data_IF_668762410236
#
_entry.id   IF_668762410236
#
_cell.length_a   1.000
_cell.length_b   1.000
_cell.length_c   1.000
_cell.angle_alpha   90.00
_cell.angle_beta   90.00
_cell.angle_gamma   90.00
#
_symmetry.space_group_name_H-M   'P 1'
#
loop_
_entity.id
_entity.type
_entity.pdbx_description
1 polymer ?
#
# COMPACT_ATOMS: atom_id res chain seq x y z
N UNK A 1 28.73 -15.60 8.20
CA UNK A 1 27.29 -16.32 8.54
C UNK A 1 26.16 -16.39 7.98
N UNK A 2 26.57 -17.83 7.58
CA UNK A 2 26.04 -18.25 5.77
C UNK A 2 24.81 -19.07 6.54
N UNK A 3 24.31 -19.59 7.54
CA UNK A 3 23.25 -20.34 8.42
C UNK A 3 21.95 -20.31 7.50
N UNK A 4 21.44 -19.01 7.29
CA UNK A 4 20.08 -18.64 7.43
C UNK A 4 19.55 -18.71 5.60
N UNK A 5 20.49 -18.67 4.74
CA UNK A 5 20.54 -18.53 3.18
C UNK A 5 20.00 -20.20 3.09
N UNK A 6 20.28 -21.09 3.51
CA UNK A 6 20.34 -22.70 3.11
C UNK A 6 19.00 -23.24 3.90
N UNK A 7 18.94 -22.73 4.72
CA UNK A 7 17.32 -22.62 5.45
C UNK A 7 15.97 -22.49 4.63
N UNK A 8 16.01 -21.82 3.74
CA UNK A 8 15.60 -21.01 2.82
C UNK A 8 15.51 -22.00 1.15
N UNK A 9 16.12 -22.71 1.52
CA UNK A 9 16.66 -23.57 0.04
C UNK A 9 15.69 -24.88 0.43
N UNK A 10 15.63 -25.19 1.69
CA UNK A 10 14.84 -26.48 1.89
C UNK A 10 13.25 -26.54 2.30
N UNK A 11 13.00 -25.88 2.46
CA UNK A 11 11.20 -25.36 2.66
C UNK A 11 10.66 -26.33 1.16
N UNK A 12 9.85 -26.76 1.80
CA UNK A 12 8.92 -27.56 0.58
C UNK A 12 8.24 -26.25 -0.12
N UNK A 13 8.13 -26.69 -1.47
CA UNK A 13 7.20 -25.84 -2.22
C UNK A 13 6.59 -25.04 -1.96
N UNK A 14 5.27 -25.75 -1.04
CA UNK A 14 3.86 -25.09 -0.85
C UNK A 14 4.24 -24.35 0.46
N UNK A 15 5.48 -24.79 1.14
CA UNK A 15 5.79 -23.67 2.80
C UNK A 15 6.36 -21.95 2.09
N UNK A 16 7.14 -22.35 0.89
CA UNK A 16 7.28 -20.77 -0.17
C UNK A 16 6.51 -20.17 -0.49
N UNK A 17 5.29 -20.93 -1.10
CA UNK A 17 4.36 -20.87 -1.44
C UNK A 17 3.39 -19.39 -0.35
N UNK A 18 3.32 -20.27 0.79
CA UNK A 18 2.64 -19.49 1.96
C UNK A 18 3.53 -18.32 2.48
N UNK A 19 4.42 -18.33 2.41
CA UNK A 19 5.22 -17.43 3.03
C UNK A 19 5.00 -15.91 1.88
N UNK A 20 5.13 -15.90 1.19
CA UNK A 20 5.11 -15.07 -0.28
C UNK A 20 3.54 -14.94 -0.05
N UNK A 21 2.71 -15.35 -0.22
CA UNK A 21 1.36 -14.97 0.05
C UNK A 21 0.63 -14.11 1.35
N UNK A 22 1.61 -14.36 2.69
CA UNK A 22 1.37 -13.47 3.82
C UNK A 22 2.08 -12.24 3.82
N UNK A 23 3.61 -12.34 2.84
CA UNK A 23 4.58 -11.11 2.98
C UNK A 23 3.63 -10.11 2.10
N UNK A 24 3.07 -10.78 0.31
CA UNK A 24 1.61 -9.44 -0.29
C UNK A 24 1.09 -9.42 0.47
N UNK A 25 0.23 -10.32 1.38
CA UNK A 25 -0.91 -9.83 2.30
C UNK A 25 -0.57 -8.83 3.28
N UNK A 26 0.58 -9.09 3.73
CA UNK A 26 0.80 -7.47 4.86
C UNK A 26 1.36 -6.60 3.85
N UNK A 27 2.00 -6.71 2.76
CA UNK A 27 2.29 -5.35 2.42
C UNK A 27 1.23 -4.74 1.88
N UNK A 28 -0.18 -5.47 1.01
CA UNK A 28 -1.02 -4.75 0.54
C UNK A 28 -2.13 -4.53 2.25
N UNK A 29 -2.03 -4.93 2.84
CA UNK A 29 -2.91 -4.43 4.08
C UNK A 29 -1.76 -3.25 4.72
N UNK A 30 -0.77 -3.17 4.87
CA UNK A 30 0.39 -2.13 5.40
C UNK A 30 -0.87 -1.12 4.27
N UNK A 31 -0.55 -1.29 2.79
CA UNK A 31 -0.29 -0.30 2.21
C UNK A 31 -2.18 0.88 1.92
N UNK A 32 -2.87 -0.45 2.85
CA UNK A 32 -4.26 0.22 2.79
C UNK A 32 -4.43 1.07 4.18
N UNK A 33 -4.06 0.36 4.75
CA UNK A 33 -4.14 1.21 6.38
C UNK A 33 -3.04 2.51 6.02
N UNK A 34 -1.91 2.34 5.53
CA UNK A 34 -1.14 3.78 5.30
C UNK A 34 -2.24 5.22 4.10
N UNK A 35 -2.34 4.46 3.61
CA UNK A 35 -3.61 5.07 2.27
C UNK A 35 -4.71 5.26 3.32
N UNK A 36 -5.70 4.50 3.96
CA UNK A 36 -6.71 5.49 4.91
C UNK A 36 -6.37 6.45 6.00
N UNK A 37 -5.03 6.04 6.48
CA UNK A 37 -4.46 6.69 7.67
C UNK A 37 -4.27 8.99 6.49
N UNK A 38 -3.81 8.53 5.38
CA UNK A 38 -3.53 10.06 4.78
C UNK A 38 -4.74 10.58 4.01
N UNK A 39 -5.81 9.44 3.38
CA UNK A 39 -6.85 10.00 3.10
C UNK A 39 -7.71 10.81 3.79
N UNK A 40 -7.73 10.30 5.42
CA UNK A 40 -8.45 10.66 6.39
C UNK A 40 -7.87 12.08 6.69
N UNK A 41 -6.30 11.85 6.27
CA UNK A 41 -5.89 13.56 7.27
C UNK A 41 -6.08 14.20 5.87
N UNK A 42 -5.97 13.67 4.67
CA UNK A 42 -5.83 14.87 3.90
C UNK A 42 -7.57 15.54 4.07
N UNK A 43 -8.75 14.26 3.84
CA UNK A 43 -10.30 14.78 3.95
C UNK A 43 -10.68 15.74 4.85
N UNK A 44 -9.73 15.56 6.19
CA UNK A 44 -10.10 16.67 7.47
C UNK A 44 -9.28 17.62 7.15
N UNK A 45 -8.52 17.81 6.44
CA UNK A 45 -7.29 18.90 6.28
C UNK A 45 -8.03 20.31 5.16
N UNK A 46 -8.89 18.96 4.24
CA UNK A 46 -9.68 19.74 2.85
C UNK A 46 -10.92 20.68 4.01
N UNK A 47 -11.73 19.70 4.52
CA UNK A 47 -12.74 20.06 5.24
C UNK A 47 -12.31 21.38 6.44
N UNK A 48 -11.16 21.32 6.90
CA UNK A 48 -10.83 22.46 8.07
C UNK A 48 -10.27 23.65 7.38
N UNK A 49 -9.69 23.46 6.33
CA UNK A 49 -9.21 24.49 5.19
C UNK A 49 -10.32 25.06 4.52
N UNK A 50 -11.45 24.57 4.11
CA UNK A 50 -12.49 24.78 3.55
C UNK A 50 -13.64 25.84 4.23
N UNK A 51 -13.98 25.35 5.58
CA UNK A 51 -14.53 25.85 6.39
C UNK A 51 -13.69 27.28 6.85
N UNK A 52 -12.15 27.66 7.20
CA UNK A 52 -12.00 28.56 7.80
C UNK A 52 -11.71 29.36 6.21
N UNK A 53 -11.89 29.00 5.00
CA UNK A 53 -11.58 29.66 3.94
C UNK A 53 -13.09 30.06 3.44
N UNK A 54 -13.94 29.33 3.95
CA UNK A 54 -15.83 29.93 3.52
C UNK A 54 -15.56 29.77 2.58
N UNK A 55 -14.90 28.58 2.33
CA UNK A 55 -15.93 27.73 0.85
C UNK A 55 -17.10 26.67 0.88
N UNK A 56 -17.88 27.04 -0.39
CA UNK A 56 -19.25 26.78 -0.43
C UNK A 56 -18.93 25.11 -0.31
N UNK A 57 -19.79 23.77 0.13
CA UNK A 57 -19.75 22.93 0.73
C UNK A 57 -19.32 21.95 -0.41
N UNK A 58 -19.78 22.35 -1.64
CA UNK A 58 -19.93 21.41 -2.82
C UNK A 58 -18.07 21.28 -2.96
N UNK A 59 -17.60 22.66 -2.99
CA UNK A 59 -16.52 22.51 -3.42
C UNK A 59 -15.22 21.45 -2.15
N UNK A 60 -16.05 21.68 -0.98
CA UNK A 60 -15.13 20.38 -0.04
C UNK A 60 -14.99 19.49 -0.74
N UNK A 61 -16.85 18.93 -0.94
CA UNK A 61 -16.70 17.71 -1.24
C UNK A 61 -16.35 17.44 -2.07
N UNK A 62 -15.75 18.05 -3.65
CA UNK A 62 -15.06 17.83 -4.45
C UNK A 62 -13.90 17.22 -4.04
N UNK A 63 -12.86 18.71 -3.78
CA UNK A 63 -11.85 18.52 -3.36
C UNK A 63 -11.27 16.68 -2.42
N UNK A 64 -12.12 16.66 -1.37
CA UNK A 64 -12.53 15.00 -0.41
C UNK A 64 -12.29 13.87 -1.56
N UNK A 65 -13.21 14.19 -2.53
CA UNK A 65 -13.61 13.19 -3.80
C UNK A 65 -12.10 13.13 -4.82
N UNK A 66 -11.87 14.12 -4.80
CA UNK A 66 -10.63 13.79 -5.12
C UNK A 66 -9.37 13.29 -4.60
N UNK A 67 -9.25 13.77 -3.12
CA UNK A 67 -8.34 13.09 -2.24
C UNK A 67 -8.65 11.68 -2.09
N UNK A 68 -9.45 11.12 -2.23
CA UNK A 68 -10.20 9.61 -2.29
C UNK A 68 -9.57 8.97 -3.66
N UNK A 69 -10.06 9.47 -4.64
CA UNK A 69 -9.08 8.85 -5.92
C UNK A 69 -7.86 8.70 -6.02
N UNK A 70 -7.26 9.67 -5.39
CA UNK A 70 -5.66 9.91 -5.26
C UNK A 70 -5.27 8.82 -4.54
N UNK A 71 -6.19 8.52 -3.51
CA UNK A 71 -5.82 7.34 -2.28
C UNK A 71 -5.45 6.02 -3.27
N UNK A 72 -7.00 5.75 -4.14
CA UNK A 72 -6.91 4.62 -4.64
C UNK A 72 -6.09 4.47 -5.42
N UNK A 73 -5.17 5.40 -6.56
CA UNK A 73 -4.30 5.09 -7.07
C UNK A 73 -3.02 4.93 -6.86
N UNK A 74 -3.00 5.61 -5.53
CA UNK A 74 -1.25 5.46 -4.75
C UNK A 74 -1.46 4.15 -4.41
N UNK A 75 -2.40 3.11 -3.37
CA UNK A 75 -3.14 1.93 -3.39
C UNK A 75 -2.64 0.71 -4.06
N UNK A 76 -3.38 1.05 -5.33
CA UNK A 76 -2.90 0.58 -6.82
C UNK A 76 -1.66 0.86 -6.97
N UNK A 77 -0.78 1.51 -7.10
CA UNK A 77 0.70 1.69 -7.47
C UNK A 77 1.27 0.79 -6.23
N UNK A 78 1.11 1.33 -4.78
CA UNK A 78 2.09 0.35 -4.05
C UNK A 78 2.00 -1.31 -3.95
N UNK A 79 0.62 -1.58 -4.54
CA UNK A 79 0.17 -2.60 -4.34
C UNK A 79 0.65 -3.52 -5.95
N UNK A 80 0.36 -2.98 -6.91
CA UNK A 80 1.86 -3.55 -8.11
C UNK A 80 3.38 -3.52 -7.95
N UNK A 81 3.65 -2.69 -7.09
CA UNK A 81 4.97 -2.36 -6.99
C UNK A 81 5.35 -3.79 -5.32
N UNK A 82 4.43 -4.11 -4.83
CA UNK A 82 4.73 -5.34 -3.83
C UNK A 82 4.70 -6.18 -4.77
N UNK A 83 3.81 -6.50 -5.47
CA UNK A 83 4.04 -8.02 -6.62
C UNK A 83 4.92 -7.97 -6.94
N UNK A 84 5.71 -6.81 -8.07
CA UNK A 84 6.69 -6.74 -9.02
C UNK A 84 7.86 -7.12 -8.16
N UNK A 85 7.84 -6.60 -6.85
CA UNK A 85 9.10 -7.19 -5.52
C UNK A 85 9.10 -8.28 -5.74
N UNK A 86 8.18 -9.12 -5.33
CA UNK A 86 7.66 -10.80 -5.12
C UNK A 86 8.07 -11.50 -5.83
N UNK A 87 7.64 -10.93 -7.27
CA UNK A 87 8.45 -11.80 -8.34
C UNK A 87 9.95 -11.68 -9.21
N UNK A 88 10.30 -10.76 -8.74
CA UNK A 88 11.79 -10.23 -8.75
C UNK A 88 12.47 -11.16 -7.54
N UNK A 89 11.77 -10.94 -6.17
CA UNK A 89 12.51 -11.87 -5.55
C UNK A 89 12.32 -13.28 -5.76
N UNK A 90 11.15 -14.19 -6.42
CA UNK A 90 11.20 -15.41 -6.65
C UNK A 90 11.42 -16.02 -8.06
N UNK A 91 12.25 -14.45 -8.82
CA UNK A 91 12.68 -15.23 -9.71
C UNK A 91 14.25 -15.10 -9.25
N UNK A 92 14.87 -14.70 -8.16
CA UNK A 92 16.28 -14.79 -8.10
C UNK A 92 16.76 -13.13 -8.71
N UNK A 93 16.17 -12.31 -8.82
CA UNK A 93 16.64 -11.35 -9.81
C UNK A 93 16.90 -10.07 -8.60
N UNK A 94 18.07 -9.12 -9.06
CA UNK A 94 18.22 -8.15 -7.89
C UNK A 94 17.23 -7.25 -7.92
N UNK A 95 16.71 -6.39 -6.58
CA UNK A 95 15.96 -6.01 -5.96
C UNK A 95 16.01 -4.87 -5.42
#
# INVERSE_FOLDING_TARGET
>A
MDGDLSAMSSLPAPAKARLTLNAVGGAIAGALFVGLMAETLAAGSIWALGMLAGLPELFILGGEGVALVACAVLTVAIARRALHLETLRAAGLPV
#
